data_IF_468324208188
#
_entry.id   IF_468324208188
#
_cell.length_a   1.000
_cell.length_b   1.000
_cell.length_c   1.000
_cell.angle_alpha   90.00
_cell.angle_beta   90.00
_cell.angle_gamma   90.00
#
_symmetry.space_group_name_H-M   'P 1'
#
loop_
_entity.id
_entity.type
_entity.pdbx_description
1 polymer ?
#
# COMPACT_ATOMS: atom_id res chain seq x y z
N UNK A 1 3.29 -21.62 22.52
CA UNK A 1 4.39 -21.37 22.86
C UNK A 1 3.95 -19.63 23.69
N UNK A 2 3.96 -19.85 24.53
CA UNK A 2 3.72 -18.39 25.08
C UNK A 2 5.37 -17.55 25.89
N UNK A 3 5.47 -16.17 25.44
CA UNK A 3 6.43 -15.20 26.10
C UNK A 3 5.81 -13.88 26.41
N UNK A 4 6.58 -14.16 27.96
CA UNK A 4 6.52 -12.38 28.31
C UNK A 4 7.48 -11.81 28.26
N UNK A 5 7.99 -10.90 27.24
CA UNK A 5 9.23 -10.44 27.01
C UNK A 5 9.43 -10.25 25.65
N UNK A 6 10.48 -9.25 25.21
CA UNK A 6 11.13 -9.05 24.19
C UNK A 6 11.25 -10.24 23.06
N UNK A 7 11.38 -10.46 21.99
CA UNK A 7 11.79 -11.46 20.99
C UNK A 7 12.33 -10.74 20.20
N UNK A 8 13.76 -11.01 20.09
CA UNK A 8 14.62 -10.46 19.72
C UNK A 8 15.34 -11.77 18.62
N UNK A 9 15.32 -11.66 17.22
CA UNK A 9 16.36 -12.41 15.81
C UNK A 9 17.11 -11.53 15.32
N UNK A 10 18.59 -11.68 15.59
CA UNK A 10 19.66 -10.65 14.94
C UNK A 10 20.55 -11.31 14.28
N UNK A 11 21.33 -10.84 13.26
CA UNK A 11 21.94 -11.51 12.07
C UNK A 11 22.99 -10.81 11.84
N UNK A 12 24.20 -10.62 12.04
CA UNK A 12 25.57 -9.73 11.96
C UNK A 12 26.11 -10.11 10.60
N UNK A 13 27.23 -10.43 9.29
CA UNK A 13 27.08 -10.65 8.79
C UNK A 13 27.14 -12.55 8.73
N UNK A 14 25.76 -12.94 9.08
CA UNK A 14 25.08 -14.12 8.57
C UNK A 14 24.25 -14.60 7.55
N UNK A 15 24.15 -15.75 7.56
CA UNK A 15 23.56 -16.71 6.24
C UNK A 15 22.02 -15.94 6.38
N UNK A 16 21.45 -15.51 7.48
CA UNK A 16 20.27 -14.91 7.62
C UNK A 16 19.78 -14.31 8.93
N UNK A 17 19.26 -13.45 9.40
CA UNK A 17 18.26 -13.59 10.63
C UNK A 17 16.56 -14.17 10.43
N UNK A 18 16.25 -15.18 11.04
CA UNK A 18 15.34 -15.67 10.75
C UNK A 18 14.44 -15.84 12.05
N UNK A 19 13.03 -15.72 12.17
CA UNK A 19 12.46 -16.73 13.24
C UNK A 19 11.20 -16.69 12.36
N UNK A 20 10.80 -18.50 12.76
CA UNK A 20 9.86 -19.45 12.16
C UNK A 20 9.10 -19.69 13.66
N UNK A 21 7.57 -19.81 13.01
CA UNK A 21 6.54 -20.44 14.12
C UNK A 21 6.11 -20.91 13.58
N UNK A 22 5.12 -22.31 14.37
CA UNK A 22 4.09 -22.49 13.67
C UNK A 22 3.01 -23.44 14.58
N UNK A 23 1.81 -23.24 14.37
CA UNK A 23 1.10 -23.34 15.68
C UNK A 23 0.00 -22.12 16.43
N UNK A 24 0.29 -22.12 17.55
CA UNK A 24 -0.59 -21.42 18.67
C UNK A 24 0.80 -20.67 19.34
N UNK A 25 0.93 -19.48 18.80
CA UNK A 25 2.29 -18.43 19.61
C UNK A 25 1.62 -16.93 20.11
N UNK A 26 2.07 -16.99 21.35
CA UNK A 26 1.00 -15.42 22.20
C UNK A 26 2.85 -14.74 22.83
N UNK A 27 2.73 -13.81 22.19
CA UNK A 27 4.15 -12.71 23.10
C UNK A 27 3.31 -11.71 23.70
N UNK A 28 3.75 -11.38 24.54
CA UNK A 28 3.45 -10.05 25.34
C UNK A 28 5.15 -9.32 25.38
N UNK A 29 5.45 -8.31 24.15
CA UNK A 29 6.56 -8.20 24.40
C UNK A 29 6.77 -7.29 22.62
N UNK A 30 7.59 -6.96 22.28
CA UNK A 30 8.40 -6.20 20.77
C UNK A 30 9.48 -7.27 19.97
N UNK A 31 8.33 -8.09 19.29
CA UNK A 31 9.15 -8.84 18.22
C UNK A 31 10.40 -7.87 16.75
N UNK A 32 11.28 -8.67 17.18
CA UNK A 32 12.20 -7.81 16.30
C UNK A 32 13.18 -9.08 15.45
N UNK A 33 13.31 -8.60 14.19
CA UNK A 33 14.42 -9.80 13.40
C UNK A 33 14.82 -8.89 12.32
N UNK A 34 16.00 -8.64 12.73
CA UNK A 34 17.00 -7.51 12.12
C UNK A 34 18.20 -8.25 11.65
N UNK A 35 18.27 -8.28 10.23
CA UNK A 35 19.38 -8.72 9.94
C UNK A 35 20.82 -7.34 9.22
N UNK A 36 22.25 -7.27 9.60
CA UNK A 36 23.05 -6.53 8.79
C UNK A 36 23.90 -7.08 8.11
N UNK A 37 24.44 -7.05 6.75
CA UNK A 37 24.94 -7.47 6.18
C UNK A 37 24.64 -9.41 6.03
N UNK A 38 23.43 -9.23 5.66
CA UNK A 38 22.75 -10.80 5.50
C UNK A 38 22.24 -11.06 4.07
N UNK A 39 22.11 -12.38 4.23
CA UNK A 39 21.32 -12.91 2.57
C UNK A 39 19.92 -12.26 3.19
N UNK A 40 19.36 -12.40 4.07
CA UNK A 40 17.98 -12.14 4.66
C UNK A 40 17.62 -11.80 5.73
N UNK A 41 16.40 -10.96 6.44
CA UNK A 41 15.94 -10.81 7.24
C UNK A 41 14.63 -11.37 6.92
N UNK A 42 14.43 -12.39 7.89
CA UNK A 42 12.41 -13.34 7.78
C UNK A 42 11.74 -13.21 8.72
N UNK A 43 10.90 -13.20 9.35
CA UNK A 43 9.88 -13.20 9.46
C UNK A 43 8.78 -14.46 9.32
N UNK A 44 8.26 -15.51 9.25
CA UNK A 44 7.19 -16.81 9.45
C UNK A 44 6.43 -16.86 10.15
N UNK A 45 5.15 -16.93 10.40
CA UNK A 45 4.15 -17.45 11.34
C UNK A 45 2.98 -18.11 9.94
N UNK A 46 2.94 -19.53 10.96
CA UNK A 46 2.19 -20.00 10.46
C UNK A 46 1.17 -21.06 11.40
N UNK A 47 0.00 -20.07 11.87
CA UNK A 47 -1.28 -20.62 12.39
C UNK A 47 -1.82 -20.01 13.42
N UNK A 48 -1.96 -19.82 14.61
CA UNK A 48 -2.65 -18.46 15.44
C UNK A 48 -1.55 -18.12 16.14
N UNK A 49 -1.76 -16.81 15.45
CA UNK A 49 -0.19 -15.62 16.31
C UNK A 49 -0.96 -14.58 17.32
N UNK A 50 -0.70 -14.51 18.12
CA UNK A 50 -1.15 -13.15 19.38
C UNK A 50 -0.14 -12.28 19.66
N UNK A 51 0.19 -11.12 19.49
CA UNK A 51 1.40 -10.10 20.02
C UNK A 51 0.75 -9.11 20.25
N UNK A 52 1.15 -8.73 21.83
CA UNK A 52 0.81 -7.40 21.93
C UNK A 52 1.92 -6.29 22.58
N UNK A 53 3.06 -6.04 21.74
CA UNK A 53 3.52 -4.86 21.59
C UNK A 53 4.03 -4.79 19.66
N UNK A 54 5.17 -3.80 19.33
CA UNK A 54 5.52 -3.67 17.71
C UNK A 54 6.19 -5.16 17.51
N UNK A 55 6.04 -4.80 16.43
CA UNK A 55 6.41 -5.97 15.15
C UNK A 55 7.57 -5.10 14.21
N UNK A 56 8.91 -5.60 14.23
CA UNK A 56 9.68 -5.11 13.08
C UNK A 56 10.58 -6.21 12.37
N UNK A 57 10.30 -6.43 11.16
CA UNK A 57 11.32 -6.75 10.44
C UNK A 57 12.17 -6.03 9.40
N UNK A 58 13.61 -5.99 9.83
CA UNK A 58 14.81 -4.89 8.99
C UNK A 58 15.48 -5.62 8.35
N UNK A 59 16.02 -5.45 6.94
CA UNK A 59 17.21 -5.50 6.73
C UNK A 59 17.57 -4.80 6.19
N UNK A 60 19.69 -4.28 6.61
CA UNK A 60 20.51 -3.75 6.48
C UNK A 60 21.40 -4.14 5.24
N UNK A 61 21.65 -3.43 4.13
CA UNK A 61 22.66 -4.32 3.06
C UNK A 61 22.01 -6.25 2.92
N UNK A 62 21.15 -6.44 2.69
CA UNK A 62 20.59 -7.38 2.46
C UNK A 62 19.70 -7.91 1.70
N UNK A 63 19.92 -9.01 0.81
CA UNK A 63 19.18 -9.43 -0.43
C UNK A 63 17.76 -9.22 -0.11
N UNK A 64 17.11 -9.17 1.29
CA UNK A 64 15.74 -9.18 1.86
C UNK A 64 14.95 -8.79 2.87
N UNK A 65 14.15 -8.07 3.57
CA UNK A 65 13.73 -8.05 4.16
C UNK A 65 12.44 -8.84 4.16
N UNK A 66 11.51 -9.61 4.86
CA UNK A 66 10.15 -10.34 4.29
C UNK A 66 9.87 -10.62 5.75
N UNK A 67 8.56 -10.21 5.83
CA UNK A 67 7.43 -10.73 6.88
C UNK A 67 6.62 -12.02 6.11
N UNK A 68 6.41 -12.58 7.17
CA UNK A 68 5.43 -13.36 6.55
C UNK A 68 4.52 -14.36 7.08
N UNK A 69 2.58 -13.96 7.10
CA UNK A 69 2.30 -14.34 8.12
C UNK A 69 0.69 -15.46 7.28
N UNK A 70 0.37 -16.71 7.74
CA UNK A 70 -0.89 -17.30 7.41
C UNK A 70 -1.23 -17.75 8.42
N UNK A 71 -2.75 -17.81 7.94
CA UNK A 71 -3.61 -18.08 9.21
C UNK A 71 -4.13 -17.15 9.87
N UNK A 72 -4.32 -16.99 11.54
CA UNK A 72 -5.18 -16.19 12.31
C UNK A 72 -4.04 -15.18 12.89
N UNK A 73 -3.78 -14.39 12.54
CA UNK A 73 -2.85 -13.21 12.86
C UNK A 73 -3.51 -12.02 13.87
N UNK A 74 -3.48 -11.63 15.03
CA UNK A 74 -3.14 -10.10 16.03
C UNK A 74 -2.42 -9.55 16.51
N UNK A 75 -2.24 -8.28 15.93
CA UNK A 75 -0.95 -7.76 16.94
C UNK A 75 -1.56 -6.86 17.38
N UNK A 76 -1.58 -6.29 18.78
CA UNK A 76 -1.43 -4.93 19.36
C UNK A 76 0.08 -3.89 19.22
N UNK A 77 -0.21 -3.48 18.62
CA UNK A 77 1.12 -2.31 18.17
C UNK A 77 1.35 -2.39 16.81
N UNK A 78 2.89 -1.42 16.71
CA UNK A 78 3.13 -1.17 15.23
C UNK A 78 3.74 -2.36 14.58
N UNK A 79 3.33 -2.50 13.40
CA UNK A 79 3.80 -3.43 12.51
C UNK A 79 4.85 -2.42 11.26
N UNK A 80 6.11 -3.18 11.06
CA UNK A 80 7.09 -2.53 10.25
C UNK A 80 7.90 -3.93 9.42
N UNK A 81 7.90 -3.96 7.89
CA UNK A 81 8.41 -4.35 7.23
C UNK A 81 9.73 -3.50 6.70
N UNK A 82 10.83 -3.43 6.92
CA UNK A 82 11.98 -2.30 5.93
C UNK A 82 13.24 -3.13 5.54
N UNK A 83 13.50 -2.45 4.37
CA UNK A 83 14.60 -2.97 3.90
C UNK A 83 15.72 -1.76 3.08
N UNK A 84 17.49 -1.57 4.09
CA UNK A 84 17.70 -0.37 3.64
C UNK A 84 18.90 -1.02 2.90
N UNK A 85 19.12 -0.73 1.71
CA UNK A 85 19.94 -1.16 0.24
C UNK A 85 19.24 -2.32 0.54
N UNK A 86 18.60 -2.48 -0.13
CA UNK A 86 18.16 -4.47 -0.31
C UNK A 86 17.25 -4.60 -1.31
N UNK A 87 17.51 -5.85 -2.27
CA UNK A 87 17.05 -5.91 -3.52
C UNK A 87 15.55 -5.87 -2.81
N UNK A 88 14.63 -6.03 -1.75
CA UNK A 88 13.27 -6.20 -1.25
C UNK A 88 13.03 -6.26 0.33
N UNK A 89 11.89 -5.00 0.43
CA UNK A 89 10.95 -5.36 1.73
C UNK A 89 9.96 -5.86 0.94
N UNK A 90 9.26 -6.76 1.69
CA UNK A 90 7.83 -7.52 1.80
C UNK A 90 6.96 -8.07 2.80
N UNK A 91 5.74 -7.39 2.67
CA UNK A 91 5.16 -7.92 3.78
C UNK A 91 3.92 -9.02 3.26
N UNK A 92 3.55 -9.96 3.49
CA UNK A 92 2.63 -11.03 2.90
C UNK A 92 2.05 -11.67 4.23
N UNK A 93 0.56 -11.36 3.54
CA UNK A 93 -0.19 -12.06 4.80
C UNK A 93 -1.43 -12.58 4.25
N UNK A 94 -1.78 -13.68 4.59
CA UNK A 94 -2.82 -14.73 4.52
C UNK A 94 -3.40 -15.42 5.34
N UNK A 95 -4.94 -15.08 5.55
CA UNK A 95 -6.31 -15.81 6.19
C UNK A 95 -6.92 -14.27 6.68
N UNK A 96 -6.87 -14.59 8.30
CA UNK A 96 -7.59 -13.52 9.05
C UNK A 96 -6.13 -12.77 9.72
N UNK A 97 -6.29 -11.50 9.51
CA UNK A 97 -4.94 -10.81 9.69
C UNK A 97 -5.93 -9.23 10.75
N UNK A 98 -5.44 -9.28 11.99
CA UNK A 98 -5.89 -8.18 12.75
C UNK A 98 -4.88 -7.18 13.59
N UNK A 99 -4.76 -5.93 12.83
CA UNK A 99 -3.70 -5.26 13.46
C UNK A 99 -4.40 -3.79 14.19
N UNK A 100 -4.08 -3.49 15.71
CA UNK A 100 -4.13 -2.37 16.43
C UNK A 100 -3.15 -1.49 16.02
N UNK A 101 -2.94 -0.56 15.09
CA UNK A 101 -1.63 -0.03 14.95
C UNK A 101 -1.06 0.30 13.87
N UNK A 102 -0.15 1.22 13.17
CA UNK A 102 0.25 1.60 12.05
C UNK A 102 0.93 0.57 11.51
N UNK A 103 0.81 -0.02 10.18
CA UNK A 103 1.29 -0.70 9.33
C UNK A 103 2.63 0.03 8.36
N UNK A 104 3.67 -0.34 7.71
CA UNK A 104 4.22 0.06 7.64
C UNK A 104 5.30 -1.29 6.71
N UNK A 105 5.36 -1.43 5.31
CA UNK A 105 6.21 -2.00 4.52
C UNK A 105 6.91 -0.72 3.50
N UNK A 106 8.35 -0.83 4.30
CA UNK A 106 9.34 0.26 3.41
C UNK A 106 10.74 -0.31 2.73
N UNK A 107 10.94 0.32 1.45
CA UNK A 107 12.11 0.00 0.78
C UNK A 107 13.50 1.35 0.76
N UNK A 108 14.24 1.37 1.53
CA UNK A 108 15.71 2.74 1.03
C UNK A 108 15.98 1.94 -0.02
N UNK A 109 16.47 2.48 -1.17
CA UNK A 109 17.66 2.14 -2.29
C UNK A 109 17.38 0.44 -2.64
N UNK A 110 16.05 -0.21 -2.75
CA UNK A 110 15.64 -1.12 -3.29
C UNK A 110 14.92 -1.33 -4.26
N UNK A 111 14.99 -2.80 -4.73
CA UNK A 111 14.27 -3.12 -5.94
C UNK A 111 12.65 -2.78 -6.09
N UNK A 112 12.55 -3.40 -4.93
CA UNK A 112 10.88 -2.89 -4.73
C UNK A 112 10.06 -3.03 -2.99
N UNK A 113 8.94 -2.03 -2.72
CA UNK A 113 8.75 -2.32 -1.65
C UNK A 113 7.26 -2.83 -1.97
N UNK A 114 6.65 -4.04 -0.95
CA UNK A 114 5.38 -5.05 -1.38
C UNK A 114 4.92 -5.31 -0.38
N UNK A 115 3.74 -4.97 -0.18
CA UNK A 115 2.23 -5.45 0.51
C UNK A 115 1.70 -6.16 0.05
N UNK A 116 1.52 -7.50 0.92
CA UNK A 116 0.02 -8.62 0.19
C UNK A 116 -0.40 -8.85 1.18
N UNK A 117 -2.08 -8.74 0.86
CA UNK A 117 -3.05 -9.10 1.81
C UNK A 117 -3.74 -10.21 1.13
N UNK A 118 -4.35 -11.45 1.35
CA UNK A 118 -5.41 -12.34 0.87
C UNK A 118 -5.84 -12.56 2.18
N UNK A 119 -7.91 -12.55 1.74
CA UNK A 119 -8.37 -12.81 3.14
C UNK A 119 -9.22 -11.80 3.71
N UNK A 120 -9.42 -11.92 4.79
CA UNK A 120 -9.78 -10.95 5.83
C UNK A 120 -9.30 -10.03 6.75
N UNK A 121 -9.02 -8.88 6.45
CA UNK A 121 -7.75 -7.57 7.14
C UNK A 121 -8.60 -6.76 7.57
N UNK A 122 -7.88 -6.66 8.79
CA UNK A 122 -8.93 -5.46 9.34
C UNK A 122 -7.61 -4.74 10.19
N UNK A 123 -7.39 -3.20 9.89
CA UNK A 123 -6.56 -2.27 10.65
C UNK A 123 -7.30 -1.07 11.18
N UNK A 124 -6.56 -1.01 12.57
CA UNK A 124 -6.81 0.03 13.12
C UNK A 124 -5.42 1.26 13.54
N UNK A 125 -5.19 1.82 12.31
CA UNK A 125 -3.92 2.99 12.09
C UNK A 125 -3.92 3.03 10.51
N UNK A 126 -2.56 4.28 10.32
CA UNK A 126 -2.43 3.84 9.22
C UNK A 126 -1.80 3.07 8.37
N UNK A 127 -1.46 2.89 7.42
CA UNK A 127 -0.99 1.88 6.23
C UNK A 127 -0.33 2.70 5.09
N UNK A 128 1.29 1.99 5.24
CA UNK A 128 2.15 2.59 4.31
C UNK A 128 3.00 1.53 3.55
N UNK A 129 2.62 1.08 2.33
CA UNK A 129 3.93 0.95 1.70
C UNK A 129 4.58 1.88 0.25
N UNK A 130 5.65 2.17 1.28
CA UNK A 130 6.60 3.26 0.33
C UNK A 130 7.99 2.87 -0.42
N UNK A 131 8.57 2.68 -1.48
CA UNK A 131 9.53 3.01 -1.89
C UNK A 131 10.41 4.14 -1.88
N UNK A 132 11.60 4.10 -1.52
CA UNK A 132 12.55 6.05 -1.50
C UNK A 132 13.43 4.97 -2.79
N UNK A 133 13.87 5.69 -3.59
CA UNK A 133 14.97 5.24 -4.97
C UNK A 133 14.66 4.16 -4.96
N UNK A 134 13.42 3.70 -5.74
CA UNK A 134 12.94 2.18 -6.11
C UNK A 134 12.39 1.55 -7.39
N UNK A 135 12.99 0.67 -7.92
CA UNK A 135 11.81 0.21 -9.05
C UNK A 135 10.45 0.16 -8.85
N UNK A 136 10.08 -0.14 -7.60
CA UNK A 136 8.36 0.29 -7.20
C UNK A 136 7.78 -0.14 -6.03
N UNK A 137 6.73 0.39 -5.37
CA UNK A 137 6.68 0.54 -4.67
C UNK A 137 4.99 -0.24 -4.83
N UNK A 138 4.52 -1.37 -4.48
CA UNK A 138 3.33 -2.00 -4.74
C UNK A 138 2.09 -2.44 -3.54
N UNK A 139 1.10 -2.18 -3.32
CA UNK A 139 0.26 -2.55 -2.36
C UNK A 139 -0.98 -3.58 -3.13
N UNK A 140 -1.15 -4.27 -2.84
CA UNK A 140 -2.34 -5.55 -3.47
C UNK A 140 -3.05 -6.02 -2.08
N UNK A 141 -4.43 -6.05 -2.29
CA UNK A 141 -5.07 -6.89 -1.02
C UNK A 141 -6.30 -7.46 -2.01
N UNK A 142 -6.33 -8.53 -1.48
CA UNK A 142 -7.93 -9.84 -2.38
C UNK A 142 -8.30 -10.20 -1.32
N UNK A 143 -10.00 -10.16 -1.02
CA UNK A 143 -10.76 -10.10 -0.25
C UNK A 143 -11.50 -9.19 0.79
N UNK A 144 -11.56 -9.13 1.80
CA UNK A 144 -12.37 -8.65 2.51
C UNK A 144 -11.08 -7.39 3.52
N UNK A 145 -11.47 -6.00 3.20
CA UNK A 145 -10.38 -5.38 3.90
C UNK A 145 -11.07 -4.02 4.20
N UNK A 146 -11.10 -3.56 5.60
CA UNK A 146 -11.09 -2.84 6.10
C UNK A 146 -10.40 -2.25 7.05
N UNK A 147 -9.89 -0.67 6.69
CA UNK A 147 -9.09 0.33 7.35
C UNK A 147 -9.58 1.58 8.02
N UNK A 148 -9.72 1.50 9.17
CA UNK A 148 -8.90 2.40 10.21
C UNK A 148 -8.05 3.53 9.56
N UNK A 149 -8.53 4.77 9.14
CA UNK A 149 -6.92 5.46 9.05
C UNK A 149 -6.20 5.29 7.46
N UNK A 150 -5.22 6.39 7.24
CA UNK A 150 -4.74 6.83 6.12
C UNK A 150 -3.99 5.47 4.71
N UNK A 151 -4.70 5.39 3.93
CA UNK A 151 -3.75 4.15 3.11
C UNK A 151 -2.69 4.86 2.39
N UNK A 152 -1.76 4.44 2.07
CA UNK A 152 -0.69 5.52 1.02
C UNK A 152 0.29 4.33 0.57
N UNK A 153 0.07 3.89 -1.07
CA UNK A 153 1.28 3.93 -1.70
C UNK A 153 1.95 4.47 -2.77
N UNK A 154 3.46 4.58 -1.44
CA UNK A 154 4.34 5.99 -2.32
C UNK A 154 5.37 5.41 -3.08
N UNK A 155 6.16 5.95 -4.07
CA UNK A 155 7.66 5.81 -4.70
C UNK A 155 7.79 6.83 -4.22
N UNK A 156 9.08 7.66 -3.89
CA UNK A 156 10.19 8.22 -4.05
C UNK A 156 11.25 8.25 -5.19
N UNK A 157 11.25 8.88 -6.48
CA UNK A 157 12.59 8.84 -6.82
C UNK A 157 12.22 6.96 -7.75
N UNK A 158 11.04 6.91 -8.08
CA UNK A 158 10.77 5.11 -8.66
C UNK A 158 10.19 5.19 -10.00
N UNK A 159 10.25 4.03 -10.60
CA UNK A 159 9.24 3.77 -11.77
C UNK A 159 7.81 3.80 -11.87
N UNK A 160 7.78 3.11 -10.42
CA UNK A 160 5.60 2.83 -10.42
C UNK A 160 5.43 3.02 -8.80
N UNK A 161 4.34 3.34 -8.70
CA UNK A 161 3.32 3.68 -7.56
C UNK A 161 1.95 2.30 -7.79
N UNK A 162 1.99 1.62 -7.06
CA UNK A 162 0.61 0.74 -8.01
C UNK A 162 -0.34 0.09 -6.60
N UNK A 163 -1.52 0.51 -6.74
CA UNK A 163 -2.31 0.22 -5.83
C UNK A 163 -3.09 -0.89 -6.42
N UNK A 164 -3.65 -1.68 -5.78
CA UNK A 164 -4.88 -3.23 -6.12
C UNK A 164 -5.54 -3.87 -5.45
N UNK A 165 -6.82 -3.39 -5.31
CA UNK A 165 -8.00 -3.88 -4.49
C UNK A 165 -8.81 -5.10 -4.69
N UNK A 166 -9.38 -5.90 -5.03
CA UNK A 166 -10.16 -6.93 -5.30
C UNK A 166 -11.05 -7.74 -4.34
N UNK A 167 -12.38 -7.65 -4.22
CA UNK A 167 -13.32 -7.51 -3.21
C UNK A 167 -13.81 -6.82 -2.93
N UNK A 168 -14.27 -6.85 -1.45
CA UNK A 168 -14.74 -5.96 -0.56
C UNK A 168 -13.62 -4.84 0.37
N UNK A 169 -13.88 -3.74 -0.35
CA UNK A 169 -12.54 -2.87 0.17
C UNK A 169 -13.52 -1.61 0.94
N UNK A 170 -13.09 -0.99 2.14
CA UNK A 170 -14.07 -0.10 3.00
C UNK A 170 -12.61 0.42 3.74
N UNK A 171 -12.35 1.64 3.59
CA UNK A 171 -11.46 2.80 4.44
C UNK A 171 -11.98 4.01 4.67
N UNK A 172 -11.94 4.29 6.00
CA UNK A 172 -12.10 5.47 7.06
C UNK A 172 -10.76 6.09 7.25
N UNK A 173 -10.35 7.12 6.21
CA UNK A 173 -9.63 8.04 5.79
C UNK A 173 -9.45 8.22 4.34
N UNK A 174 -7.72 9.13 4.28
CA UNK A 174 -7.31 9.48 3.03
C UNK A 174 -6.69 8.37 2.42
N UNK A 175 -6.65 7.72 1.28
CA UNK A 175 -5.76 7.08 -0.09
C UNK A 175 -5.09 7.89 -0.75
N UNK A 176 -3.70 7.50 -0.90
CA UNK A 176 -3.12 8.25 -1.72
C UNK A 176 -2.02 6.73 -2.40
N UNK A 177 -2.35 6.62 -3.55
CA UNK A 177 -1.35 6.37 -4.39
C UNK A 177 -0.78 7.63 -5.33
N UNK A 178 0.71 7.28 -4.79
CA UNK A 178 1.50 8.31 -5.56
C UNK A 178 2.84 8.29 -5.72
N UNK A 179 3.62 9.25 -6.85
CA UNK A 179 5.07 9.00 -6.83
C UNK A 179 5.90 10.53 -6.83
N UNK A 180 6.89 10.85 -6.10
CA UNK A 180 7.84 11.36 -6.53
C UNK A 180 8.70 11.10 -7.77
N UNK A 181 8.60 11.78 -8.75
CA UNK A 181 9.47 11.50 -9.87
C UNK A 181 9.23 10.50 -10.29
N UNK A 182 8.31 9.68 -10.82
CA UNK A 182 7.80 8.02 -11.12
C UNK A 182 7.41 8.47 -12.49
N UNK A 183 7.96 7.20 -12.83
CA UNK A 183 7.02 7.21 -14.17
C UNK A 183 5.61 6.22 -14.81
N UNK A 184 5.28 6.17 -12.90
CA UNK A 184 3.52 6.04 -13.15
C UNK A 184 2.84 5.52 -11.32
N UNK A 185 1.50 6.27 -11.47
CA UNK A 185 1.08 5.82 -10.50
C UNK A 185 -0.13 4.96 -10.91
N UNK A 186 -0.76 3.88 -10.41
CA UNK A 186 -1.42 3.40 -10.87
C UNK A 186 -2.67 3.20 -9.48
N UNK A 187 -4.11 3.21 -9.68
CA UNK A 187 -5.31 3.10 -8.90
C UNK A 187 -5.70 1.49 -9.56
N UNK A 188 -6.28 0.54 -9.15
CA UNK A 188 -7.12 -0.08 -9.50
C UNK A 188 -7.67 -0.86 -8.81
N UNK A 189 -9.40 -0.67 -8.50
CA UNK A 189 -10.49 -1.10 -7.63
C UNK A 189 -10.93 -2.41 -8.78
N UNK A 190 -11.74 -3.38 -7.83
CA UNK A 190 -12.64 -4.60 -8.27
C UNK A 190 -13.23 -4.69 -7.44
N UNK A 191 -14.78 -5.03 -7.68
CA UNK A 191 -15.69 -5.36 -6.49
C UNK A 191 -16.55 -4.34 -5.91
N UNK A 192 -16.32 -4.06 -4.64
CA UNK A 192 -17.11 -3.44 -3.97
C UNK A 192 -16.24 -2.39 -3.19
N UNK A 193 -16.40 -0.75 -3.30
CA UNK A 193 -15.14 -0.55 -2.82
C UNK A 193 -16.06 1.09 -2.20
N UNK A 194 -15.56 1.06 -0.91
CA UNK A 194 -16.11 2.57 -0.16
C UNK A 194 -15.40 3.03 0.63
N UNK A 195 -14.87 4.56 0.71
CA UNK A 195 -13.96 5.19 1.33
C UNK A 195 -14.82 6.29 1.82
N UNK A 196 -14.30 6.67 2.69
CA UNK A 196 -14.48 8.01 3.83
C UNK A 196 -13.41 9.01 3.80
N UNK A 197 -12.70 9.76 2.65
CA UNK A 197 -12.06 10.77 2.83
C UNK A 197 -11.57 10.68 1.59
N UNK A 198 -10.66 11.82 1.25
CA UNK A 198 -9.57 12.16 -0.04
C UNK A 198 -9.23 10.64 -0.83
N UNK A 199 -9.48 10.81 -1.95
CA UNK A 199 -8.54 10.02 -2.98
C UNK A 199 -7.46 10.52 -4.14
N UNK A 200 -6.02 10.07 -3.83
CA UNK A 200 -5.27 10.85 -4.80
C UNK A 200 -4.74 9.83 -5.40
N UNK A 201 -4.37 9.78 -6.89
CA UNK A 201 -3.39 9.04 -7.46
C UNK A 201 -3.23 9.68 -8.20
N UNK A 202 -1.82 10.04 -7.96
CA UNK A 202 -1.21 11.44 -8.80
C UNK A 202 0.66 11.36 -8.62
N UNK A 203 1.24 12.11 -9.56
CA UNK A 203 2.78 12.17 -9.05
C UNK A 203 3.34 13.59 -9.32
N UNK A 204 4.22 14.04 -8.82
CA UNK A 204 4.63 15.57 -8.65
C UNK A 204 5.31 16.07 -10.31
N UNK A 205 6.35 14.79 -10.72
CA UNK A 205 6.50 14.73 -12.17
C UNK A 205 6.65 13.30 -12.66
N UNK A 206 4.88 13.18 -13.21
CA UNK A 206 5.16 11.56 -13.75
C UNK A 206 4.42 11.37 -15.16
N UNK A 207 4.78 10.76 -16.06
CA UNK A 207 4.17 10.38 -17.24
C UNK A 207 3.07 10.03 -17.56
N UNK A 208 2.22 9.05 -16.38
CA UNK A 208 1.36 9.09 -16.25
C UNK A 208 0.18 8.42 -14.82
N UNK A 209 -0.85 8.97 -14.97
CA UNK A 209 -1.57 8.66 -13.65
C UNK A 209 -2.61 7.70 -13.84
N UNK A 210 -2.89 6.62 -13.92
CA UNK A 210 -4.33 6.11 -14.13
C UNK A 210 -4.81 5.31 -13.06
N UNK A 211 -6.49 5.79 -13.01
CA UNK A 211 -7.31 5.45 -12.30
C UNK A 211 -8.52 4.27 -12.49
N UNK A 212 -8.46 3.34 -11.78
CA UNK A 212 -9.93 2.13 -12.69
C UNK A 212 -10.48 1.19 -11.88
N UNK A 213 -11.57 1.90 -11.65
CA UNK A 213 -12.76 1.21 -10.47
C UNK A 213 -13.58 0.13 -11.80
N UNK A 214 -13.95 -0.57 -11.03
CA UNK A 214 -14.67 -1.80 -11.85
C UNK A 214 -15.84 -2.43 -10.78
N UNK A 215 -17.05 -2.24 -10.61
CA UNK A 215 -17.81 -2.90 -9.91
C UNK A 215 -18.99 -1.72 -8.87
N UNK A 216 -18.78 -1.75 -7.61
CA UNK A 216 -19.86 -0.56 -6.90
C UNK A 216 -18.53 -0.06 -6.29
N UNK A 217 -18.37 1.46 -6.38
CA UNK A 217 -17.20 2.64 -6.29
C UNK A 217 -18.17 3.51 -5.48
N UNK A 218 -17.84 3.87 -4.46
CA UNK A 218 -18.42 5.13 -3.40
C UNK A 218 -17.39 5.61 -3.00
N UNK A 219 -17.59 7.09 -2.77
CA UNK A 219 -16.45 7.92 -1.86
C UNK A 219 -17.17 9.32 -1.89
N UNK A 220 -16.90 9.17 -0.01
CA UNK A 220 -17.28 10.34 0.76
C UNK A 220 -16.06 11.15 0.84
N UNK A 221 -15.70 12.35 -0.33
CA UNK A 221 -14.62 13.11 -0.31
C UNK A 221 -13.72 13.54 -1.72
N UNK A 222 -13.14 14.18 -1.79
CA UNK A 222 -12.29 14.99 -2.93
C UNK A 222 -11.49 13.52 -4.01
N UNK A 223 -11.50 13.22 -5.04
CA UNK A 223 -10.87 12.87 -5.72
C UNK A 223 -10.22 13.00 -7.05
N UNK A 224 -8.63 13.06 -6.81
CA UNK A 224 -7.93 13.64 -7.38
C UNK A 224 -6.49 12.38 -8.38
N UNK A 225 -6.97 12.84 -9.59
CA UNK A 225 -6.04 11.67 -10.78
C UNK A 225 -5.16 12.26 -11.08
N UNK A 226 -4.18 12.63 -11.04
CA UNK A 226 -3.23 14.21 -11.76
C UNK A 226 -2.33 14.08 -11.38
N UNK A 227 -0.93 14.71 -12.25
CA UNK A 227 0.11 15.10 -11.85
C UNK A 227 0.35 16.33 -12.18
N UNK A 228 1.58 16.84 -11.33
CA UNK A 228 1.94 18.27 -11.88
C UNK A 228 2.62 18.81 -13.09
N UNK A 229 3.42 17.65 -13.45
CA UNK A 229 3.74 17.83 -14.42
C UNK A 229 3.68 16.23 -15.42
N UNK A 230 2.45 15.97 -15.37
CA UNK A 230 1.81 14.51 -16.09
C UNK A 230 1.80 14.65 -17.51
N UNK A 231 1.96 13.76 -18.09
CA UNK A 231 2.13 13.62 -20.02
C UNK A 231 0.54 13.32 -19.92
N UNK A 232 0.26 12.39 -19.39
CA UNK A 232 -1.12 11.33 -18.82
C UNK A 232 -1.72 11.42 -17.95
N UNK A 233 -3.34 11.85 -17.82
CA UNK A 233 -4.02 11.04 -16.75
C UNK A 233 -5.00 10.41 -17.12
N UNK A 234 -5.46 9.46 -16.78
CA UNK A 234 -6.93 8.38 -17.25
C UNK A 234 -7.31 8.11 -16.05
N UNK A 235 -8.77 8.22 -16.56
CA UNK A 235 -9.90 7.75 -15.47
C UNK A 235 -11.00 7.03 -16.11
N UNK A 236 -11.36 5.70 -15.46
CA UNK A 236 -12.07 4.52 -15.95
C UNK A 236 -12.90 4.08 -15.03
N UNK A 237 -14.13 4.14 -14.95
CA UNK A 237 -15.21 3.77 -13.92
C UNK A 237 -15.96 2.72 -15.04
N UNK A 238 -16.33 1.72 -14.40
CA UNK A 238 -17.26 0.39 -15.05
C UNK A 238 -17.83 0.25 -13.79
N UNK A 239 -19.61 -0.01 -14.20
CA UNK A 239 -20.42 -0.04 -13.21
C UNK A 239 -21.58 0.92 -12.43
N UNK A 240 -21.37 0.57 -10.65
CA UNK A 240 -21.79 1.70 -9.74
C UNK A 240 -20.72 2.62 -9.78
N UNK A 241 -20.45 4.15 -9.96
CA UNK A 241 -20.21 5.43 -9.24
C UNK A 241 -20.25 6.14 -8.75
N UNK A 242 -20.27 6.11 -7.79
CA UNK A 242 -20.75 7.35 -6.70
C UNK A 242 -19.70 8.28 -6.15
N UNK A 243 -19.50 9.60 -6.24
CA UNK A 243 -18.57 10.27 -5.13
C UNK A 243 -19.32 11.51 -4.64
N UNK A 244 -19.28 11.80 -3.30
CA UNK A 244 -19.40 13.09 -2.60
C UNK A 244 -18.39 14.28 -2.71
N UNK A 245 -18.07 14.31 -3.79
CA UNK A 245 -17.14 15.48 -3.60
C UNK A 245 -16.26 16.24 -4.80
N UNK A 246 -15.66 16.95 -5.20
CA UNK A 246 -14.77 17.16 -6.56
C UNK A 246 -14.21 15.85 -7.24
N UNK A 247 -13.97 15.83 -8.24
CA UNK A 247 -12.96 15.12 -8.68
C UNK A 247 -12.21 16.29 -9.96
N UNK A 248 -11.08 16.10 -10.03
CA UNK A 248 -9.73 16.44 -11.15
C UNK A 248 -9.34 15.13 -11.47
N UNK A 249 -9.22 14.92 -12.77
CA UNK A 249 -8.09 14.39 -13.89
C UNK A 249 -7.65 15.34 -14.58
N UNK A 250 -7.11 15.96 -14.41
CA UNK A 250 -5.93 16.64 -14.87
C UNK A 250 -4.73 17.15 -14.65
N UNK A 251 -3.90 17.27 -15.41
CA UNK A 251 -2.56 17.64 -14.78
C UNK A 251 -2.05 19.60 -14.95
N UNK A 252 -1.46 19.91 -14.20
CA UNK A 252 -0.94 21.55 -14.97
C UNK A 252 -0.35 21.45 -16.21
N UNK A 253 0.51 20.65 -16.77
CA UNK A 253 0.55 20.56 -17.71
C UNK A 253 0.42 19.44 -18.62
N UNK A 254 -0.81 19.00 -18.21
CA UNK A 254 -0.76 17.46 -18.94
C UNK A 254 -1.23 17.45 -20.60
N UNK A 255 -0.28 16.66 -21.36
CA UNK A 255 -0.64 16.96 -22.84
C UNK A 255 -2.21 16.19 -23.15
N UNK A 256 -2.59 15.11 -22.13
CA UNK A 256 -3.84 14.73 -22.00
C UNK A 256 -4.31 14.40 -21.31
N UNK A 257 -5.98 14.01 -20.62
CA UNK A 257 -6.96 13.36 -19.75
C UNK A 257 -7.74 12.76 -20.71
N UNK A 258 -7.59 11.30 -19.88
CA UNK A 258 -9.02 10.73 -20.74
C UNK A 258 -9.85 10.73 -19.58
N UNK A 259 -11.62 10.71 -19.57
CA UNK A 259 -12.27 10.40 -18.65
C UNK A 259 -13.31 8.90 -19.42
N UNK A 260 -13.55 8.07 -19.04
CA UNK A 260 -14.45 7.01 -19.55
C UNK A 260 -15.12 6.84 -18.67
N UNK A 261 -16.81 6.47 -18.64
CA UNK A 261 -17.55 6.07 -17.39
C UNK A 261 -18.26 5.10 -18.31
N UNK A 262 -18.37 3.47 -17.92
CA UNK A 262 -19.80 3.06 -18.29
C UNK A 262 -20.21 2.89 -17.48
N UNK A 263 -22.03 1.93 -17.59
CA UNK A 263 -23.14 2.26 -16.57
C UNK A 263 -23.29 3.24 -15.76
N UNK A 264 -23.75 3.29 -14.53
CA UNK A 264 -24.09 4.32 -13.54
C UNK A 264 -22.90 5.33 -13.11
N UNK A 265 -23.11 6.80 -13.36
CA UNK A 265 -22.09 7.46 -12.52
C UNK A 265 -22.63 8.99 -12.10
N UNK A 266 -22.50 9.59 -10.68
CA UNK A 266 -22.95 10.49 -10.21
C UNK A 266 -21.66 11.42 -9.25
N UNK A 267 -21.56 12.46 -9.68
CA UNK A 267 -21.00 13.05 -8.83
C UNK A 267 -21.88 14.26 -7.93
N UNK A 268 -21.70 14.07 -7.00
CA UNK A 268 -22.35 15.38 -6.32
C UNK A 268 -21.18 16.84 -5.75
N UNK A 269 -20.47 16.92 -6.45
CA UNK A 269 -19.55 17.91 -6.92
C UNK A 269 -18.71 18.17 -8.07
N UNK A 270 -17.71 19.19 -8.30
CA UNK A 270 -17.87 19.78 -9.29
C UNK A 270 -16.72 18.99 -9.85
N UNK A 271 -16.71 18.72 -11.24
CA UNK A 271 -15.90 17.56 -12.15
C UNK A 271 -15.20 18.03 -13.24
N UNK A 272 -13.83 18.24 -13.06
CA UNK A 272 -12.75 19.13 -14.11
C UNK A 272 -12.14 17.60 -14.87
N UNK A 273 -12.02 17.47 -16.04
CA UNK A 273 -10.97 16.78 -16.70
C UNK A 273 -10.66 17.30 -18.37
N UNK A 274 -9.87 17.78 -17.92
CA UNK A 274 -9.10 18.51 -18.91
C UNK A 274 -7.46 18.71 -18.99
N UNK A 275 -7.20 18.53 -20.49
CA UNK A 275 -5.39 18.14 -20.49
C UNK A 275 -5.24 20.11 -20.90
N UNK A 276 -3.77 20.31 -20.81
CA UNK A 276 -3.53 21.82 -21.41
C UNK A 276 -2.98 21.63 -22.96
N UNK A 277 -3.74 22.45 -23.76
CA UNK A 277 -3.54 22.88 -25.18
C UNK A 277 -2.40 23.89 -24.98
N UNK A 278 -1.28 23.55 -24.70
CA UNK A 278 -0.40 24.31 -25.17
C UNK A 278 -1.00 25.24 -26.86
N UNK A 279 -1.33 26.49 -26.94
CA UNK A 279 -1.86 27.01 -28.34
C UNK A 279 -0.33 27.14 -28.85
N UNK A 280 -0.26 26.65 -29.76
CA UNK A 280 1.15 26.82 -31.02
C UNK A 280 0.75 28.13 -31.35
N UNK A 281 2.42 28.91 -31.17
CA UNK A 281 2.46 30.07 -31.78
C UNK A 281 2.91 29.55 -33.06
#
# INVERSE_FOLDING_TARGET
FRTNGPMKCAGHESKSAKFTATGWFHTNGPMKCAGHESKSAKFTATGWFRTNGPMKCAGHESKSAKFTATGWFHTNGPMKCAGHESKSAKFTATGWFRTNGPMKCAGHESKSAKFTATGWFHTNGPMKCAGHESKSAKFTATGWFHTNGPMKCAGHESKSAKFTATGWFHTNGPMKCAGHESKSAKFTATGWFHTNGPMKCAGHESKSAKFTATGWFHTNGPMKCAGHESKSAKFTATGWFHTNGPMKCAGHESKSAKFTATGWFRTNGPMKCAGHESKSA
#
